data_IF_755865452657
#
_entry.id   IF_755865452657
#
_cell.length_a   1.000
_cell.length_b   1.000
_cell.length_c   1.000
_cell.angle_alpha   90.00
_cell.angle_beta   90.00
_cell.angle_gamma   90.00
#
_symmetry.space_group_name_H-M   'P 1'
#
loop_
_entity.id
_entity.type
_entity.pdbx_description
1 polymer ?
#
# COMPACT_ATOMS: atom_id res chain seq x y z
N UNK A 1 8.31 -10.95 12.18
CA UNK A 1 8.44 -9.46 11.90
C UNK A 1 7.10 -8.81 11.74
N UNK A 2 6.89 -7.67 12.35
CA UNK A 2 5.48 -6.75 12.35
C UNK A 2 5.46 -5.51 11.40
N UNK A 3 4.38 -5.12 10.96
CA UNK A 3 4.48 -3.71 10.38
C UNK A 3 4.03 -2.97 11.68
N UNK A 4 5.02 -1.82 11.80
CA UNK A 4 4.55 -1.02 12.38
C UNK A 4 3.76 0.17 11.71
N UNK A 5 2.84 0.79 12.66
CA UNK A 5 1.91 1.56 11.64
C UNK A 5 1.94 3.02 12.85
N UNK A 6 2.85 4.28 12.25
CA UNK A 6 2.46 5.46 12.91
C UNK A 6 1.77 6.71 12.15
N UNK A 7 0.78 7.59 12.68
CA UNK A 7 0.43 8.54 12.15
C UNK A 7 0.83 9.69 13.02
N UNK A 8 0.84 10.57 11.48
CA UNK A 8 1.71 11.84 12.29
C UNK A 8 1.07 12.63 11.12
N UNK A 9 -0.08 14.00 11.61
CA UNK A 9 -0.42 15.22 10.78
C UNK A 9 -0.79 14.80 9.44
N UNK A 10 -1.79 13.77 9.43
CA UNK A 10 -2.33 13.13 8.36
C UNK A 10 -1.46 12.08 7.23
N UNK A 11 -0.45 11.81 7.73
CA UNK A 11 0.63 11.12 7.21
C UNK A 11 0.71 9.72 7.92
N UNK A 12 0.88 8.55 7.26
CA UNK A 12 0.48 7.21 7.50
C UNK A 12 1.46 6.70 7.31
N UNK A 13 2.34 6.36 8.12
CA UNK A 13 3.95 5.60 7.86
C UNK A 13 4.10 4.39 8.32
N UNK A 14 4.73 3.24 7.12
CA UNK A 14 4.22 2.04 7.54
C UNK A 14 5.78 1.49 7.25
N UNK A 15 6.33 0.88 7.86
CA UNK A 15 7.21 0.45 8.63
C UNK A 15 7.35 -1.09 8.75
N UNK A 16 8.50 -2.06 8.33
CA UNK A 16 8.60 -3.00 8.46
C UNK A 16 8.01 -3.86 7.54
N UNK A 17 7.77 -4.70 7.60
CA UNK A 17 6.84 -5.64 6.36
C UNK A 17 5.65 -5.69 6.31
N UNK A 18 4.55 -5.26 5.37
CA UNK A 18 3.60 -5.35 5.03
C UNK A 18 2.89 -6.46 4.22
N UNK A 19 2.24 -7.26 5.14
CA UNK A 19 1.42 -8.69 4.29
C UNK A 19 0.13 -8.73 4.44
N UNK A 20 -0.43 -9.60 3.71
CA UNK A 20 -1.95 -9.60 3.64
C UNK A 20 -2.36 -9.55 4.75
N UNK A 21 -1.43 -10.24 5.75
CA UNK A 21 -2.35 -10.33 7.68
C UNK A 21 -2.52 -8.82 8.17
N UNK A 22 -2.06 -7.68 7.34
CA UNK A 22 -1.93 -6.49 7.98
C UNK A 22 -2.81 -5.40 7.36
N UNK A 23 -3.45 -6.02 6.19
CA UNK A 23 -3.97 -5.03 5.73
C UNK A 23 -5.55 -4.36 6.20
N UNK A 24 -6.23 -5.41 7.24
CA UNK A 24 -7.18 -4.69 7.69
C UNK A 24 -6.88 -3.66 8.74
N UNK A 25 -5.50 -3.78 9.60
CA UNK A 25 -5.18 -2.82 10.11
C UNK A 25 -4.92 -1.62 9.42
N UNK A 26 -4.27 -1.43 8.14
CA UNK A 26 -4.08 -0.38 7.39
C UNK A 26 -5.10 0.25 6.94
N UNK A 27 -6.27 -0.37 6.44
CA UNK A 27 -7.09 0.22 6.17
C UNK A 27 -8.24 0.83 7.23
N UNK A 28 -8.33 0.34 8.50
CA UNK A 28 -8.42 1.03 9.35
C UNK A 28 -8.07 1.96 9.67
N UNK A 29 -6.59 2.22 10.14
CA UNK A 29 -5.99 3.43 9.80
C UNK A 29 -6.42 5.26 9.24
N UNK A 30 -6.20 4.50 8.06
CA UNK A 30 -7.04 5.24 6.83
C UNK A 30 -8.31 5.71 6.96
N UNK A 31 -9.06 4.89 7.11
CA UNK A 31 -10.50 5.10 7.53
C UNK A 31 -10.79 6.14 8.59
N UNK A 32 -9.95 5.98 9.85
CA UNK A 32 -9.46 7.04 10.50
C UNK A 32 -9.18 8.24 10.68
N UNK A 33 -8.08 8.40 9.49
CA UNK A 33 -7.46 9.69 8.85
C UNK A 33 -8.74 10.54 8.24
N UNK A 34 -8.33 11.80 8.46
CA UNK A 34 -9.36 12.89 7.71
C UNK A 34 -8.36 13.14 6.53
N UNK A 35 -8.79 13.13 5.37
CA UNK A 35 -8.14 13.75 3.80
C UNK A 35 -7.53 14.81 3.93
N UNK A 36 -6.36 15.15 3.28
CA UNK A 36 -6.17 14.05 2.46
C UNK A 36 -5.40 13.15 3.14
N UNK A 37 -4.96 12.22 2.54
CA UNK A 37 -4.20 11.21 3.73
C UNK A 37 -3.09 11.04 2.59
N UNK A 38 -1.70 10.56 3.37
CA UNK A 38 -0.60 10.09 2.57
C UNK A 38 0.34 9.15 3.67
N UNK A 39 0.47 8.00 2.65
CA UNK A 39 1.29 6.84 2.88
C UNK A 39 2.75 7.09 3.16
N UNK A 40 3.63 7.29 4.02
CA UNK A 40 4.70 6.98 3.97
C UNK A 40 5.36 5.48 3.66
N UNK A 41 6.14 5.19 3.10
CA UNK A 41 6.66 4.02 2.88
C UNK A 41 7.93 4.12 3.19
N UNK A 42 9.03 4.74 3.72
CA UNK A 42 10.52 5.30 3.11
C UNK A 42 10.92 4.36 4.13
N UNK A 43 10.76 3.86 5.46
CA UNK A 43 10.82 2.71 6.20
C UNK A 43 10.43 0.98 6.05
N UNK A 44 9.56 1.17 5.38
CA UNK A 44 9.11 -0.77 4.77
C UNK A 44 9.98 -0.97 4.26
N UNK A 45 10.05 -2.01 4.72
CA UNK A 45 11.15 -3.44 4.09
C UNK A 45 10.41 -4.19 3.27
N UNK A 46 9.69 -4.42 3.29
CA UNK A 46 8.99 -5.94 2.73
C UNK A 46 7.66 -5.59 2.34
N UNK A 47 7.18 -6.22 1.22
CA UNK A 47 5.97 -6.16 0.79
C UNK A 47 5.66 -7.48 0.16
N UNK A 48 4.15 -8.02 0.30
CA UNK A 48 3.73 -9.01 -0.18
C UNK A 48 2.93 -8.50 -1.50
N UNK A 49 2.26 -9.73 -2.32
CA UNK A 49 1.53 -9.05 -3.58
C UNK A 49 0.39 -8.78 -2.98
N UNK A 50 -0.31 -8.68 -2.05
CA UNK A 50 -1.71 -8.33 -1.52
C UNK A 50 -1.50 -7.10 -0.88
N UNK A 51 0.17 -6.73 -0.54
CA UNK A 51 0.04 -5.16 0.02
C UNK A 51 0.20 -4.66 -1.12
N UNK A 52 1.36 -4.82 -2.23
CA UNK A 52 1.34 -4.02 -3.31
C UNK A 52 -0.15 -4.07 -4.33
N UNK A 53 -1.18 -4.73 -3.81
CA UNK A 53 -2.35 -4.41 -4.64
C UNK A 53 -3.01 -3.55 -3.75
N UNK A 54 -3.03 -3.74 -2.74
CA UNK A 54 -4.05 -2.48 -1.69
C UNK A 54 -3.39 -1.37 -1.68
N UNK A 55 -1.85 -1.05 -2.14
CA UNK A 55 -1.20 0.50 -2.33
C UNK A 55 -1.49 1.08 -3.68
N UNK A 56 -2.04 -0.07 -4.82
CA UNK A 56 -2.42 0.57 -5.94
C UNK A 56 -4.16 0.89 -5.58
N UNK A 57 -4.70 0.22 -5.06
CA UNK A 57 -5.83 0.55 -4.95
C UNK A 57 -6.48 2.01 -4.04
N UNK A 58 -5.15 2.18 -3.06
CA UNK A 58 -4.89 3.52 -2.00
C UNK A 58 -4.88 4.69 -3.65
N UNK A 59 -3.93 4.39 -4.16
CA UNK A 59 -3.41 5.75 -5.08
C UNK A 59 -4.52 5.34 -6.10
N UNK A 60 -5.51 4.85 -6.73
CA UNK A 60 -6.66 5.05 -7.36
C UNK A 60 -7.73 5.53 -6.41
N UNK A 61 -7.69 6.00 -5.74
CA UNK A 61 -8.57 6.44 -4.28
C UNK A 61 -8.29 8.14 -4.40
N UNK A 62 -6.82 8.41 -4.55
CA UNK A 62 -6.62 9.25 -4.48
C UNK A 62 -5.76 9.77 -3.37
N UNK A 63 -5.12 8.59 -2.94
CA UNK A 63 -4.11 8.98 -1.75
C UNK A 63 -2.59 8.25 -2.22
N UNK A 64 -1.96 9.70 -1.56
CA UNK A 64 -0.76 9.85 -2.05
C UNK A 64 0.43 8.87 -1.11
N UNK A 65 0.98 8.60 -2.74
CA UNK A 65 2.18 7.23 -1.72
C UNK A 65 3.68 8.09 -1.75
N UNK A 66 4.42 8.18 -0.97
CA UNK A 66 5.59 8.68 -0.83
C UNK A 66 6.68 8.09 0.04
N UNK A 67 7.95 8.48 -0.92
CA UNK A 67 8.93 8.05 -0.51
C UNK A 67 8.68 6.13 -0.74
N UNK A 68 8.04 5.89 -1.93
CA UNK A 68 8.19 4.57 -2.36
C UNK A 68 9.04 3.67 -3.25
N UNK A 69 10.11 2.94 -2.92
CA UNK A 69 11.16 2.31 -3.31
C UNK A 69 11.18 2.25 -4.73
N UNK A 70 12.04 1.71 -5.20
CA UNK A 70 11.64 1.55 -6.83
C UNK A 70 11.70 0.44 -6.72
N UNK A 71 12.02 -0.87 -6.00
CA UNK A 71 11.36 -2.10 -6.28
C UNK A 71 10.09 -2.49 -6.16
N UNK A 72 9.57 -1.69 -5.02
CA UNK A 72 8.19 -1.52 -4.91
C UNK A 72 7.26 -1.00 -6.39
N UNK A 73 7.43 0.61 -6.32
CA UNK A 73 6.96 1.14 -7.43
C UNK A 73 7.00 0.32 -8.65
N UNK A 74 8.51 -0.60 -8.77
CA UNK A 74 7.91 -1.61 -10.73
C UNK A 74 7.26 -1.97 -10.20
N UNK A 75 7.00 -2.94 -9.12
CA UNK A 75 6.44 -4.11 -8.61
C UNK A 75 4.31 -3.63 -8.79
N UNK A 76 4.42 -2.41 -8.11
CA UNK A 76 2.83 -1.77 -8.51
C UNK A 76 2.29 -1.47 -9.89
N UNK A 77 3.73 -0.72 -10.79
CA UNK A 77 3.33 -0.96 -12.13
C UNK A 77 2.99 -1.82 -12.43
N UNK A 78 4.15 -3.21 -12.54
CA UNK A 78 3.59 -4.46 -13.34
C UNK A 78 1.97 -4.78 -13.01
N UNK A 79 1.80 -4.85 -12.11
CA UNK A 79 0.36 -5.15 -11.10
C UNK A 79 -0.68 -4.43 -11.64
N UNK A 80 -0.39 -3.49 -11.99
CA UNK A 80 -1.48 -2.08 -12.34
C UNK A 80 -2.04 -2.41 -14.17
N UNK A 81 -0.53 -2.72 -14.79
CA UNK A 81 -0.16 -3.04 -16.12
C UNK A 81 -0.61 -4.53 -16.42
N UNK A 82 -1.04 -5.22 -15.91
CA UNK A 82 -1.54 -6.92 -15.82
C UNK A 82 -2.69 -6.82 -15.95
N UNK A 83 -3.38 -7.79 -17.14
CA UNK A 83 -4.78 -7.81 -17.32
C UNK A 83 -5.31 -8.24 -16.38
N UNK A 84 -6.76 -7.65 -15.92
CA UNK A 84 -7.28 -8.55 -15.09
C UNK A 84 -7.69 -9.80 -14.93
N UNK A 85 -6.96 -10.59 -14.54
CA UNK A 85 -7.29 -11.68 -14.62
C UNK A 85 -8.59 -12.40 -14.65
N UNK A 86 -8.29 -13.14 -15.34
CA UNK A 86 -9.66 -13.28 -15.47
C UNK A 86 -9.65 -14.43 -16.00
N UNK A 87 -9.64 -15.22 -16.15
CA UNK A 87 -9.29 -16.04 -16.68
C UNK A 87 -9.74 -16.75 -18.05
N UNK A 88 -10.14 -16.54 -17.87
CA UNK A 88 -10.28 -17.17 -18.98
C UNK A 88 -10.53 -17.67 -19.46
N UNK A 89 -11.03 -17.75 -20.25
CA UNK A 89 -11.35 -18.61 -20.90
C UNK A 89 -11.08 -18.74 -21.36
N UNK A 90 -11.38 -18.92 -21.78
CA UNK A 90 -11.76 -19.36 -23.10
C UNK A 90 -11.55 -19.35 -23.52
#
# INVERSE_FOLDING_TARGET
>A
MTLRIEQVLGRIRLSGEFRFGHLDQVKTEIERGESPIVLDLEELDLIDLEGVRFLNACEAKGISILHCSAYIREWMLQERDRPKEHPEPL
#
